data_IF_858544446608
#
_entry.id   IF_858544446608
#
_cell.length_a   1.000
_cell.length_b   1.000
_cell.length_c   1.000
_cell.angle_alpha   90.00
_cell.angle_beta   90.00
_cell.angle_gamma   90.00
#
_symmetry.space_group_name_H-M   'P 1'
#
loop_
_entity.id
_entity.type
_entity.pdbx_description
1 polymer ?
#
# COMPACT_ATOMS: atom_id res chain seq x y z
N UNK A 1 13.14 -12.58 3.31
CA UNK A 1 11.62 -13.41 2.41
C UNK A 1 11.00 -13.60 4.16
N UNK A 2 11.57 -14.49 5.01
CA UNK A 2 10.53 -15.01 6.21
C UNK A 2 10.21 -14.42 7.14
N UNK A 3 11.15 -13.20 7.20
CA UNK A 3 11.08 -11.97 8.04
C UNK A 3 10.06 -10.95 8.01
N UNK A 4 10.07 -10.38 6.47
CA UNK A 4 8.73 -9.77 5.93
C UNK A 4 7.48 -10.72 5.94
N UNK A 5 7.69 -12.08 5.43
CA UNK A 5 6.05 -12.56 5.70
C UNK A 5 5.35 -13.02 6.81
N UNK A 6 6.40 -13.02 7.96
CA UNK A 6 5.84 -13.30 9.34
C UNK A 6 5.12 -11.94 9.51
N UNK A 7 5.77 -10.87 9.23
CA UNK A 7 5.58 -9.73 9.96
C UNK A 7 4.33 -9.30 8.91
N UNK A 8 3.82 -9.47 7.43
CA UNK A 8 2.99 -9.46 7.02
C UNK A 8 1.89 -10.16 7.10
N UNK A 9 1.62 -11.43 7.66
CA UNK A 9 0.55 -12.17 8.00
C UNK A 9 0.13 -11.57 9.57
N UNK A 10 1.23 -11.30 10.48
CA UNK A 10 1.28 -10.77 11.75
C UNK A 10 -0.05 -9.22 11.60
N UNK A 11 0.43 -8.31 10.76
CA UNK A 11 -0.28 -6.85 10.53
C UNK A 11 -1.12 -7.24 9.71
N UNK A 12 -1.39 -7.90 8.64
CA UNK A 12 -3.22 -8.29 7.90
C UNK A 12 -4.34 -8.84 8.75
N UNK A 13 -3.63 -9.96 10.36
CA UNK A 13 -4.70 -9.90 11.09
C UNK A 13 -5.01 -9.12 12.36
N UNK A 14 -3.77 -8.43 12.40
CA UNK A 14 -4.17 -6.94 13.06
C UNK A 14 -4.56 -5.87 12.49
N UNK A 15 -4.34 -5.54 11.03
CA UNK A 15 -5.14 -4.31 10.33
C UNK A 15 -6.32 -4.73 10.32
N UNK A 16 -7.15 -5.88 10.19
CA UNK A 16 -8.62 -6.23 10.12
C UNK A 16 -9.29 -5.83 11.12
N UNK A 17 -8.67 -6.27 12.82
CA UNK A 17 -9.47 -5.71 13.86
C UNK A 17 -9.45 -4.41 14.23
N UNK A 18 -8.18 -3.77 13.73
CA UNK A 18 -8.31 -2.32 13.96
C UNK A 18 -8.97 -0.90 12.64
N UNK A 19 -9.65 -2.02 11.94
CA UNK A 19 -10.02 -1.09 10.87
C UNK A 19 -11.84 -1.36 11.57
N UNK A 20 -12.07 -1.92 11.91
CA UNK A 20 -13.28 -1.82 12.73
C UNK A 20 -13.47 -0.52 13.92
N UNK A 21 -12.00 -0.38 14.24
CA UNK A 21 -12.03 0.66 15.17
C UNK A 21 -11.68 2.02 15.15
N UNK A 22 -10.96 2.13 14.29
CA UNK A 22 -10.08 3.91 14.16
C UNK A 22 -11.17 3.96 12.53
N UNK A 23 -11.39 3.12 11.30
CA UNK A 23 -11.78 3.05 10.14
C UNK A 23 -10.65 3.25 9.29
N UNK A 24 -11.25 3.49 7.95
CA UNK A 24 -10.39 3.21 7.08
C UNK A 24 -8.87 3.48 7.10
N UNK A 25 -9.05 5.14 6.08
CA UNK A 25 -8.60 6.53 6.02
C UNK A 25 -7.18 6.41 7.53
N UNK A 26 -7.58 6.32 8.09
CA UNK A 26 -6.52 6.36 9.10
C UNK A 26 -5.46 4.94 9.17
N UNK A 27 -5.76 4.55 8.84
CA UNK A 27 -5.04 3.19 8.24
C UNK A 27 -4.39 3.00 7.29
N UNK A 28 -4.95 3.52 6.18
CA UNK A 28 -4.18 4.29 5.14
C UNK A 28 -3.00 4.87 5.13
N UNK A 29 -3.71 5.90 5.54
CA UNK A 29 -2.55 7.27 6.22
C UNK A 29 -1.19 6.54 7.42
N UNK A 30 -1.54 5.55 7.96
CA UNK A 30 -0.60 5.12 8.73
C UNK A 30 0.63 4.20 7.69
N UNK A 31 0.11 3.77 7.21
CA UNK A 31 0.54 2.61 5.86
C UNK A 31 1.75 3.53 4.80
N UNK A 32 1.03 5.08 4.79
CA UNK A 32 1.82 5.85 4.24
C UNK A 32 2.90 6.73 4.56
N UNK A 33 2.82 6.61 6.29
CA UNK A 33 3.78 7.46 6.78
C UNK A 33 4.45 5.97 7.21
N UNK A 34 4.20 5.32 7.52
CA UNK A 34 5.36 4.03 7.30
C UNK A 34 6.53 3.67 6.32
N UNK A 35 5.82 3.67 5.07
CA UNK A 35 6.60 3.56 3.76
C UNK A 35 7.07 4.59 3.54
N UNK A 36 6.68 5.66 3.51
CA UNK A 36 7.49 7.08 3.56
C UNK A 36 8.59 7.26 4.76
N UNK A 37 8.67 6.95 5.76
CA UNK A 37 9.92 6.44 7.01
C UNK A 37 10.69 5.75 6.46
N UNK A 38 10.31 4.52 5.82
CA UNK A 38 10.76 3.24 5.35
C UNK A 38 12.15 3.84 4.82
N UNK A 39 11.50 4.57 3.15
CA UNK A 39 11.83 4.67 2.03
C UNK A 39 12.85 6.22 2.67
N UNK A 40 12.42 7.07 3.14
CA UNK A 40 13.70 7.96 3.69
C UNK A 40 15.09 7.15 4.19
N UNK A 41 14.35 6.32 5.53
CA UNK A 41 15.69 5.50 5.93
C UNK A 41 16.32 4.84 5.21
N UNK A 42 16.25 4.37 4.01
CA UNK A 42 16.91 3.79 3.08
C UNK A 42 17.54 4.61 2.02
N UNK A 43 16.98 5.64 1.63
CA UNK A 43 17.78 6.99 0.79
C UNK A 43 19.42 7.19 1.63
N UNK A 44 19.35 7.78 3.04
CA UNK A 44 20.28 8.76 3.66
C UNK A 44 21.01 7.05 4.63
N UNK A 45 20.42 5.64 4.37
CA UNK A 45 20.94 4.32 5.10
C UNK A 45 22.53 4.12 3.81
N UNK A 46 23.74 4.05 4.29
CA UNK A 46 24.63 3.12 3.33
C UNK A 46 24.69 2.39 3.61
N UNK A 47 24.72 1.27 2.98
CA UNK A 47 25.01 0.15 2.98
C UNK A 47 26.14 -1.36 3.82
N UNK A 48 26.32 -1.37 4.95
CA UNK A 48 27.74 -1.24 5.89
C UNK A 48 27.38 -2.73 5.47
N UNK A 49 28.83 -3.93 5.49
CA UNK A 49 29.10 -5.19 5.62
C UNK A 49 28.44 -5.92 7.43
N UNK A 50 28.20 -5.16 8.36
CA UNK A 50 28.11 -5.83 9.43
C UNK A 50 26.52 -4.91 9.87
N UNK A 51 25.96 -4.52 9.30
CA UNK A 51 24.49 -4.50 8.56
C UNK A 51 23.38 -5.28 8.65
N UNK A 52 23.85 -6.65 9.34
CA UNK A 52 22.40 -7.31 9.17
C UNK A 52 20.89 -7.30 9.56
N UNK A 53 21.12 -7.04 11.11
CA UNK A 53 19.94 -6.36 11.91
C UNK A 53 19.11 -5.22 11.20
N UNK A 54 20.03 -4.33 10.93
CA UNK A 54 18.76 -2.95 9.90
C UNK A 54 17.98 -3.48 9.20
N UNK A 55 18.89 -4.24 8.14
CA UNK A 55 18.16 -5.15 6.82
C UNK A 55 16.64 -5.92 7.16
N UNK A 56 17.23 -6.73 8.33
CA UNK A 56 15.55 -7.37 8.89
C UNK A 56 14.56 -6.56 9.26
N UNK A 57 14.93 -5.45 10.07
CA UNK A 57 13.93 -4.32 10.78
C UNK A 57 13.51 -3.68 9.34
N UNK A 58 14.32 -3.17 8.48
CA UNK A 58 13.26 -2.68 7.01
C UNK A 58 12.65 -3.73 6.50
N UNK A 59 12.79 -4.77 6.64
CA UNK A 59 11.91 -6.19 5.99
C UNK A 59 10.81 -6.14 6.78
N UNK A 60 10.74 -6.26 8.23
CA UNK A 60 9.58 -6.08 8.59
C UNK A 60 8.95 -4.83 8.98
N UNK A 61 9.68 -3.87 8.73
CA UNK A 61 8.67 -2.48 8.72
C UNK A 61 7.61 -2.81 6.79
N UNK A 62 9.05 -3.09 6.00
CA UNK A 62 8.19 -2.97 4.69
C UNK A 62 6.67 -4.22 4.46
N UNK A 63 6.77 -5.11 5.12
CA UNK A 63 6.03 -6.51 5.69
C UNK A 63 4.75 -5.51 6.26
N UNK A 64 4.77 -4.88 7.38
CA UNK A 64 4.10 -4.23 8.21
C UNK A 64 2.60 -3.47 6.82
N UNK A 65 3.77 -2.31 6.30
CA UNK A 65 3.26 -1.64 5.65
C UNK A 65 2.48 -2.70 4.09
N UNK A 66 3.23 -3.33 3.45
CA UNK A 66 2.03 -3.96 2.55
C UNK A 66 1.47 -4.80 2.99
N UNK A 67 0.73 -5.09 4.13
CA UNK A 67 -0.14 -5.67 4.61
C UNK A 67 -1.04 -4.32 5.10
N UNK A 68 -0.82 -3.73 5.41
CA UNK A 68 -2.26 -2.68 5.49
C UNK A 68 -2.26 -2.09 4.19
N UNK A 69 -1.84 -2.17 3.05
CA UNK A 69 -1.96 -1.59 1.99
C UNK A 69 -2.96 -2.59 1.12
N UNK A 70 -2.50 -3.42 1.15
CA UNK A 70 -3.22 -5.17 1.06
C UNK A 70 -4.31 -5.16 1.08
N UNK A 71 -4.58 -5.20 2.75
CA UNK A 71 -5.87 -5.46 3.37
C UNK A 71 -6.80 -4.24 3.12
N UNK A 72 -6.08 -3.20 2.88
CA UNK A 72 -7.18 -1.66 3.09
C UNK A 72 -7.92 -1.75 1.63
N UNK A 73 -6.61 -1.96 0.35
CA UNK A 73 -7.51 -1.99 -0.57
C UNK A 73 -8.62 -3.30 -1.13
N UNK A 74 -8.35 -4.79 -0.93
CA UNK A 74 -9.28 -5.42 -0.41
C UNK A 74 -10.59 -5.14 -0.28
N UNK A 75 -10.62 -4.63 1.57
CA UNK A 75 -11.98 -3.71 1.73
C UNK A 75 -12.00 -3.10 1.07
N UNK A 76 -11.74 -2.14 0.27
CA UNK A 76 -12.37 -0.80 -0.26
C UNK A 76 -13.55 -1.56 -1.19
N UNK A 77 -13.11 -2.22 -2.24
CA UNK A 77 -13.35 -2.94 -3.22
C UNK A 77 -14.18 -3.94 -3.05
N UNK A 78 -14.21 -4.85 -1.73
CA UNK A 78 -15.15 -5.47 -1.47
C UNK A 78 -16.35 -4.98 -1.18
N UNK A 79 -16.58 -3.43 -0.31
CA UNK A 79 -17.55 -2.55 0.15
C UNK A 79 -17.82 -1.97 -1.23
N UNK A 80 -17.17 -1.72 -2.07
CA UNK A 80 -17.75 -0.74 -3.54
C UNK A 80 -18.92 -1.22 -4.56
N UNK A 81 -18.03 -2.80 -4.67
CA UNK A 81 -18.84 -3.49 -5.93
C UNK A 81 -19.51 -5.20 -4.59
N UNK A 82 -19.91 -5.46 -3.45
CA UNK A 82 -20.76 -6.23 -3.09
C UNK A 82 -21.55 -6.89 -3.69
N UNK A 83 -22.20 -6.47 -4.84
CA UNK A 83 -22.73 -7.36 -5.73
C UNK A 83 -21.99 -8.12 -6.71
N UNK A 84 -20.85 -7.24 -7.47
CA UNK A 84 -19.98 -7.97 -8.60
C UNK A 84 -18.52 -8.01 -8.06
N UNK A 85 -18.05 -9.31 -6.57
CA UNK A 85 -16.93 -9.41 -6.05
C UNK A 85 -15.86 -9.78 -7.33
N UNK A 86 -16.58 -11.01 -7.66
CA UNK A 86 -15.52 -11.66 -8.63
C UNK A 86 -14.87 -11.21 -9.85
N UNK A 87 -15.87 -10.30 -10.76
CA UNK A 87 -15.09 -9.24 -11.92
C UNK A 87 -13.97 -8.61 -11.34
N UNK A 88 -14.49 -8.22 -9.72
CA UNK A 88 -13.60 -6.40 -9.62
C UNK A 88 -12.33 -6.89 -8.62
N UNK A 89 -12.50 -8.17 -8.30
CA UNK A 89 -11.63 -8.84 -7.58
C UNK A 89 -10.40 -9.09 -8.62
N UNK A 90 -10.58 -9.78 -9.77
CA UNK A 90 -10.60 -10.65 -10.96
C UNK A 90 -9.36 -9.03 -11.75
N UNK A 91 -9.67 -8.28 -11.53
CA UNK A 91 -9.13 -6.83 -12.14
C UNK A 91 -8.50 -6.18 -11.00
N UNK A 92 -8.35 -6.20 -9.92
CA UNK A 92 -7.46 -5.57 -8.88
C UNK A 92 -6.14 -6.74 -9.08
N UNK A 93 -6.46 -8.04 -9.05
CA UNK A 93 -5.25 -8.87 -9.05
C UNK A 93 -4.76 -8.74 -10.31
N UNK A 94 -5.14 -8.76 -11.66
CA UNK A 94 -4.65 -8.26 -13.46
C UNK A 94 -4.19 -6.60 -13.08
N UNK A 95 -4.19 -5.60 -12.46
CA UNK A 95 -3.56 -4.47 -12.49
C UNK A 95 -2.42 -4.29 -11.16
N UNK A 96 -2.64 -5.04 -10.10
CA UNK A 96 -1.83 -5.15 -9.51
C UNK A 96 -0.25 -6.59 -10.39
N UNK A 97 -0.30 -7.57 -10.51
CA UNK A 97 0.65 -8.03 -11.19
C UNK A 97 1.02 -7.70 -12.75
N UNK A 98 0.39 -6.60 -13.40
CA UNK A 98 0.78 -5.58 -14.26
C UNK A 98 1.79 -4.31 -13.95
N UNK A 99 2.07 -4.18 -12.46
CA UNK A 99 2.59 -2.89 -11.75
C UNK A 99 3.71 -4.01 -11.24
N UNK A 100 3.67 -5.13 -10.78
CA UNK A 100 5.21 -6.05 -10.92
C UNK A 100 5.46 -6.47 -11.99
N UNK A 101 5.29 -6.58 -13.36
CA UNK A 101 5.98 -6.66 -14.48
C UNK A 101 6.24 -5.34 -15.32
N UNK A 102 5.66 -4.09 -14.84
CA UNK A 102 6.58 -2.67 -15.02
C UNK A 102 7.44 -2.67 -14.11
N UNK A 103 7.27 -3.14 -13.01
CA UNK A 103 8.63 -2.87 -11.68
C UNK A 103 9.55 -3.68 -12.21
N UNK A 104 9.44 -4.90 -12.52
CA UNK A 104 10.77 -5.96 -12.77
C UNK A 104 11.24 -5.44 -14.25
N UNK A 105 10.48 -5.17 -15.46
CA UNK A 105 11.09 -4.28 -16.73
C UNK A 105 11.94 -3.03 -16.63
N UNK A 106 11.68 -2.17 -15.12
CA UNK A 106 11.97 -0.86 -15.15
C UNK A 106 13.48 -1.05 -14.61
N UNK A 107 14.08 -2.47 -13.85
CA UNK A 107 15.40 -2.74 -13.18
C UNK A 107 16.19 -3.68 -13.88
N UNK A 108 15.62 -4.24 -15.04
CA UNK A 108 16.45 -4.53 -16.18
C UNK A 108 17.69 -3.84 -16.67
N UNK A 109 17.77 -2.54 -16.81
CA UNK A 109 18.73 -1.69 -17.60
C UNK A 109 19.72 -1.62 -16.38
N UNK A 110 20.55 -1.44 -16.93
CA UNK A 110 22.10 -1.47 -15.79
C UNK A 110 22.52 0.30 -15.46
N UNK A 111 21.54 0.52 -16.02
CA UNK A 111 21.59 2.48 -16.42
C UNK A 111 21.24 2.96 -14.97
N UNK A 112 19.61 2.47 -14.31
CA UNK A 112 19.35 3.26 -13.33
C UNK A 112 20.05 2.68 -11.90
N UNK A 113 20.58 4.20 -11.08
CA UNK A 113 21.11 3.86 -9.87
C UNK A 113 19.99 4.09 -9.30
N UNK A 114 19.82 3.07 -7.87
CA UNK A 114 18.88 2.54 -6.86
C UNK A 114 18.29 3.92 -6.00
N UNK A 115 18.98 4.82 -6.42
CA UNK A 115 18.93 6.15 -5.97
C UNK A 115 17.34 6.68 -6.59
N UNK A 116 17.63 6.68 -7.91
CA UNK A 116 16.46 6.89 -8.77
C UNK A 116 15.25 5.84 -8.54
N UNK A 117 15.37 4.99 -8.53
CA UNK A 117 14.41 3.73 -8.28
C UNK A 117 13.34 4.06 -6.41
N UNK A 118 14.34 4.52 -5.57
CA UNK A 118 13.55 4.92 -4.39
C UNK A 118 13.01 6.30 -4.92
N UNK A 119 13.59 7.40 -4.93
CA UNK A 119 12.72 8.29 -5.39
C UNK A 119 11.92 7.86 -6.16
N UNK A 120 11.73 7.16 -7.68
CA UNK A 120 9.97 6.97 -8.27
C UNK A 120 8.89 5.93 -7.27
N UNK A 121 9.31 5.05 -6.61
CA UNK A 121 8.42 4.70 -5.49
C UNK A 121 7.77 5.70 -4.77
N UNK A 122 8.51 6.67 -4.12
CA UNK A 122 8.44 7.78 -3.29
C UNK A 122 7.27 8.19 -4.16
N UNK A 123 7.61 9.07 -5.23
CA UNK A 123 6.46 9.92 -5.87
C UNK A 123 5.20 9.33 -6.20
N UNK A 124 5.54 7.41 -6.62
CA UNK A 124 4.20 6.41 -7.00
C UNK A 124 3.63 6.41 -5.75
N UNK A 125 4.33 6.45 -4.86
CA UNK A 125 3.48 6.56 -3.62
C UNK A 125 2.85 7.56 -2.85
N UNK A 126 2.62 9.25 -3.20
CA UNK A 126 2.32 10.35 -3.22
C UNK A 126 0.96 10.27 -4.49
N UNK A 127 1.18 9.79 -5.57
CA UNK A 127 0.43 9.70 -6.59
C UNK A 127 -0.95 8.85 -6.77
N UNK A 128 -0.79 7.78 -5.46
CA UNK A 128 -1.07 6.75 -5.17
C UNK A 128 -2.14 7.41 -4.05
N UNK A 129 -1.72 7.94 -3.19
CA UNK A 129 -2.38 8.43 -1.72
C UNK A 129 -3.37 9.78 -2.60
N UNK A 130 -2.95 10.31 -3.35
CA UNK A 130 -3.56 11.89 -4.11
C UNK A 130 -4.98 10.57 -4.33
N UNK A 131 -4.90 10.21 -5.09
CA UNK A 131 -5.92 9.07 -6.17
C UNK A 131 -6.41 8.42 -4.98
N UNK A 132 -6.26 8.31 -3.87
CA UNK A 132 -7.34 7.70 -2.65
C UNK A 132 -8.05 8.49 -2.54
N UNK A 133 -7.73 9.46 -1.52
CA UNK A 133 -8.11 10.97 -0.95
C UNK A 133 -9.50 11.63 -2.16
N UNK A 134 -8.95 11.55 -3.61
CA UNK A 134 -9.77 11.84 -4.39
C UNK A 134 -10.97 10.68 -4.71
N UNK A 135 -10.86 9.80 -4.59
CA UNK A 135 -11.56 8.31 -4.68
C UNK A 135 -12.47 8.38 -3.41
N UNK A 136 -12.17 8.49 -2.56
CA UNK A 136 -12.82 8.64 -0.92
C UNK A 136 -13.91 9.91 -1.19
N UNK A 137 -13.36 11.13 -1.91
CA UNK A 137 -14.28 12.00 -1.54
C UNK A 137 -15.28 12.00 -2.96
N UNK A 138 -14.65 11.77 -3.52
CA UNK A 138 -16.34 11.25 -4.69
C UNK A 138 -17.15 10.06 -4.17
N UNK A 139 -16.80 9.12 -3.05
CA UNK A 139 -17.88 8.07 -2.68
C UNK A 139 -18.24 8.78 -1.58
N UNK A 140 -18.13 9.69 -0.67
CA UNK A 140 -18.58 10.25 0.45
C UNK A 140 -19.77 11.12 -0.53
N UNK A 141 -19.05 11.39 -1.37
CA UNK A 141 -20.23 12.58 -2.03
C UNK A 141 -21.36 12.08 -2.94
N UNK A 142 -21.26 10.96 -3.10
CA UNK A 142 -22.39 9.60 -3.70
C UNK A 142 -23.57 9.72 -2.54
N UNK A 143 -22.71 8.92 -1.67
CA UNK A 143 -23.71 8.62 -0.73
C UNK A 143 -24.43 9.51 -0.15
N UNK A 144 -23.49 10.91 0.40
CA UNK A 144 -24.30 11.99 0.78
C UNK A 144 -25.79 12.31 -0.41
N UNK A 145 -25.42 12.37 -1.60
CA UNK A 145 -26.44 12.47 -2.77
C UNK A 145 -27.75 11.76 -2.45
N UNK A 146 -27.37 10.44 -2.34
CA UNK A 146 -28.23 9.62 -2.17
C UNK A 146 -28.91 9.56 -1.04
N UNK A 147 -28.97 9.97 -0.05
CA UNK A 147 -29.45 10.55 1.52
C UNK A 147 -30.30 11.30 1.37
N UNK A 148 -29.99 12.24 0.35
CA UNK A 148 -30.35 13.90 0.17
C UNK A 148 -31.67 13.56 -0.70
N UNK A 149 -31.87 12.32 -1.43
CA UNK A 149 -32.45 12.28 -2.54
C UNK A 149 -33.72 11.39 -2.19
N UNK A 150 -33.66 10.56 -0.98
CA UNK A 150 -34.23 9.96 -0.41
C UNK A 150 -35.27 10.90 0.94
N UNK A 151 -35.53 12.42 0.90
CA UNK A 151 -36.09 13.49 1.69
C UNK A 151 -36.45 14.05 1.33
#
# INVERSE_FOLDING_TARGET
MIAFGVSDVISSLICGQLEKITGRIFLFCLGSVVHTGLLVYLYVWKPNQQAEWQLYIIAVGWGVGDAVFQTQCASIIGVIFASCQEPAFSNYQLWQAAGFCISFVLSIPDGICIFHEIIGIGIWLLFSMITYFVCEYKIRRETNQVVFADL
#
